data_IF_996787814855
#
_entry.id   IF_996787814855
#
_cell.length_a   1.000
_cell.length_b   1.000
_cell.length_c   1.000
_cell.angle_alpha   90.00
_cell.angle_beta   90.00
_cell.angle_gamma   90.00
#
_symmetry.space_group_name_H-M   'P 1'
#
loop_
_entity.id
_entity.type
_entity.pdbx_description
1 polymer ?
#
# COMPACT_ATOMS: atom_id res chain seq x y z
N UNK A 1 30.69 -4.79 -6.70
CA UNK A 1 30.43 -4.64 -7.66
C UNK A 1 31.86 -4.60 -8.56
N UNK A 2 31.59 -4.95 -9.62
CA UNK A 2 33.25 -5.12 -10.76
C UNK A 2 33.61 -3.95 -11.37
N UNK A 3 34.94 -3.55 -11.37
CA UNK A 3 35.51 -2.99 -11.83
C UNK A 3 35.42 -1.96 -13.19
N UNK A 4 34.85 -3.16 -14.04
CA UNK A 4 34.15 -3.24 -15.58
C UNK A 4 32.85 -2.54 -15.31
N UNK A 5 31.96 -2.85 -13.81
CA UNK A 5 30.32 -2.24 -13.82
C UNK A 5 30.65 -0.58 -13.52
N UNK A 6 31.83 -0.71 -12.56
CA UNK A 6 32.21 1.02 -12.05
C UNK A 6 32.30 1.94 -13.41
N UNK A 7 33.42 1.36 -14.16
CA UNK A 7 33.33 2.22 -15.27
C UNK A 7 32.86 2.46 -16.42
N UNK A 8 31.25 1.25 -16.74
CA UNK A 8 30.54 1.65 -17.71
C UNK A 8 29.24 2.75 -16.79
N UNK A 9 29.15 2.53 -15.47
CA UNK A 9 28.11 3.32 -14.73
C UNK A 9 28.80 5.31 -15.12
N UNK A 10 29.92 5.29 -14.51
CA UNK A 10 30.53 6.87 -15.02
C UNK A 10 30.56 6.78 -16.92
N UNK A 11 31.32 6.30 -17.67
CA UNK A 11 30.40 6.41 -18.83
C UNK A 11 28.63 6.82 -19.51
N UNK A 12 28.32 6.27 -18.48
CA UNK A 12 26.77 6.23 -18.67
C UNK A 12 26.11 7.90 -18.22
N UNK A 13 26.77 8.08 -16.84
CA UNK A 13 26.31 9.50 -16.64
C UNK A 13 26.82 10.63 -17.37
N UNK A 14 28.44 10.60 -17.73
CA UNK A 14 28.65 10.96 -18.89
C UNK A 14 27.65 11.30 -20.02
N UNK A 15 27.27 10.20 -20.66
CA UNK A 15 26.56 10.31 -21.58
C UNK A 15 25.48 10.85 -21.41
N UNK A 16 24.40 10.95 -20.29
CA UNK A 16 23.62 11.40 -19.80
C UNK A 16 23.29 13.35 -19.92
N UNK A 17 25.11 13.34 -19.47
CA UNK A 17 25.36 15.16 -18.97
C UNK A 17 25.35 15.60 -20.43
N UNK A 18 26.28 14.89 -21.18
CA UNK A 18 26.11 15.25 -22.87
C UNK A 18 24.73 15.38 -23.74
N UNK A 19 23.68 14.64 -23.39
CA UNK A 19 22.24 14.53 -23.90
C UNK A 19 21.63 15.37 -23.81
N UNK A 20 21.62 16.34 -22.36
CA UNK A 20 21.17 17.06 -21.62
C UNK A 20 21.50 18.69 -22.47
N UNK A 21 23.13 18.53 -22.49
CA UNK A 21 24.03 19.62 -23.40
C UNK A 21 23.58 19.40 -25.14
N UNK A 22 22.66 18.68 -25.44
CA UNK A 22 22.54 18.49 -26.69
C UNK A 22 23.36 18.02 -27.68
N UNK A 23 25.24 17.72 -27.41
CA UNK A 23 25.69 16.94 -28.21
C UNK A 23 25.82 15.22 -28.39
N UNK A 24 24.82 14.84 -28.07
CA UNK A 24 24.61 13.08 -28.18
C UNK A 24 22.89 13.17 -28.51
N UNK A 25 22.48 12.90 -29.35
CA UNK A 25 21.19 13.02 -29.79
C UNK A 25 20.32 11.54 -29.54
N UNK A 26 19.90 12.14 -28.65
CA UNK A 26 18.83 11.39 -27.67
C UNK A 26 17.78 10.14 -28.58
N UNK A 27 17.61 8.98 -28.79
CA UNK A 27 16.89 8.09 -29.35
C UNK A 27 15.39 8.16 -28.54
N UNK A 28 14.19 8.82 -29.02
CA UNK A 28 12.88 8.83 -28.33
C UNK A 28 11.86 7.47 -28.87
N UNK A 29 11.17 6.55 -27.84
CA UNK A 29 10.61 5.77 -27.94
C UNK A 29 9.35 5.96 -27.11
N UNK A 30 8.33 6.71 -27.63
CA UNK A 30 7.27 7.57 -27.12
C UNK A 30 6.34 6.24 -26.82
N UNK A 31 6.04 5.04 -27.87
CA UNK A 31 5.23 4.32 -27.56
C UNK A 31 5.58 3.26 -26.14
N UNK A 32 6.68 3.17 -25.97
CA UNK A 32 7.79 2.86 -24.40
C UNK A 32 7.22 3.81 -23.15
N UNK A 33 7.31 5.02 -24.00
CA UNK A 33 7.87 5.75 -22.45
C UNK A 33 6.25 6.16 -22.08
N UNK A 34 4.97 5.67 -23.15
CA UNK A 34 3.68 5.60 -22.59
C UNK A 34 3.44 4.35 -21.22
N UNK A 35 3.60 3.41 -22.25
CA UNK A 35 3.50 2.20 -21.15
C UNK A 35 4.56 1.72 -20.04
N UNK A 36 5.66 2.68 -19.48
CA UNK A 36 6.45 2.87 -18.61
C UNK A 36 5.82 3.22 -17.69
N UNK A 37 5.07 4.54 -18.10
CA UNK A 37 4.40 4.93 -17.26
C UNK A 37 3.05 4.51 -16.64
N UNK A 38 2.42 4.42 -17.80
CA UNK A 38 1.57 3.45 -17.17
C UNK A 38 1.57 2.34 -15.99
N UNK A 39 3.00 1.39 -16.00
CA UNK A 39 3.09 0.63 -15.43
C UNK A 39 3.56 1.12 -13.90
N UNK A 40 3.94 2.05 -13.84
CA UNK A 40 4.93 3.10 -12.78
C UNK A 40 3.55 3.50 -11.87
N UNK A 41 2.49 3.98 -12.89
CA UNK A 41 1.50 4.33 -12.14
C UNK A 41 0.61 3.23 -11.41
N UNK A 42 0.59 1.98 -11.94
CA UNK A 42 0.28 0.88 -11.36
C UNK A 42 1.22 0.21 -10.44
N UNK A 43 2.67 0.02 -10.53
CA UNK A 43 3.41 0.14 -9.36
C UNK A 43 2.86 0.38 -8.19
N UNK A 44 3.21 1.73 -8.22
CA UNK A 44 2.56 3.18 -7.27
C UNK A 44 1.07 2.85 -6.29
N UNK A 45 0.39 2.55 -7.34
CA UNK A 45 -1.26 2.20 -6.64
C UNK A 45 -1.11 0.96 -6.12
N UNK A 46 -0.79 -0.39 -6.53
CA UNK A 46 -0.64 -1.65 -5.69
C UNK A 46 0.09 -1.57 -4.87
N UNK A 47 1.43 -0.66 -4.38
CA UNK A 47 2.40 -0.84 -3.43
C UNK A 47 1.37 0.18 -2.37
N UNK A 48 0.68 1.35 -2.38
CA UNK A 48 -0.14 1.86 -1.52
C UNK A 48 -1.15 0.96 -1.67
N UNK A 49 -2.09 0.52 -1.90
CA UNK A 49 -3.19 -0.61 -1.46
C UNK A 49 -2.45 -1.93 -0.45
N UNK A 50 -1.00 -2.36 -0.65
CA UNK A 50 -0.40 -3.08 0.18
C UNK A 50 -0.25 -2.78 0.97
N UNK A 51 -0.12 -1.52 1.64
CA UNK A 51 0.23 -0.95 2.87
C UNK A 51 -1.06 -0.41 3.40
N UNK A 52 -1.70 0.51 2.74
CA UNK A 52 -3.46 0.66 3.00
C UNK A 52 -4.37 -0.98 3.86
N UNK A 53 -4.32 -1.87 2.89
CA UNK A 53 -4.74 -3.31 3.15
C UNK A 53 -4.26 -4.30 4.80
N UNK A 54 -2.78 -3.79 4.85
CA UNK A 54 -2.35 -4.14 6.20
C UNK A 54 -2.88 -2.99 7.22
N UNK A 55 -2.53 -1.82 7.17
CA UNK A 55 -2.80 -0.75 7.74
C UNK A 55 -4.44 -1.15 8.47
N UNK A 56 -5.49 -1.95 7.54
CA UNK A 56 -6.77 -1.92 7.94
C UNK A 56 -6.86 -3.43 8.66
N UNK A 57 -6.48 -4.14 8.51
CA UNK A 57 -6.12 -5.53 9.86
C UNK A 57 -5.53 -5.02 10.98
N UNK A 58 -4.41 -4.10 11.14
CA UNK A 58 -3.93 -3.80 11.84
C UNK A 58 -5.26 -2.80 12.71
N UNK A 59 -5.61 -1.93 12.28
CA UNK A 59 -6.79 -0.88 12.95
C UNK A 59 -7.55 -1.98 13.54
N UNK A 60 -8.41 -2.79 12.45
CA UNK A 60 -9.41 -3.65 12.81
C UNK A 60 -9.00 -3.95 14.30
N UNK A 61 -7.75 -4.85 14.90
CA UNK A 61 -7.28 -5.91 15.99
C UNK A 61 -7.17 -4.40 17.02
N UNK A 62 -6.53 -3.18 16.64
CA UNK A 62 -6.34 -2.33 17.62
C UNK A 62 -7.65 -2.07 17.95
N UNK A 63 -8.95 -1.36 17.34
CA UNK A 63 -9.80 -1.71 17.75
C UNK A 63 -10.58 -2.28 18.31
N UNK A 64 -10.91 -3.47 18.31
CA UNK A 64 -11.20 -4.62 19.25
C UNK A 64 -10.16 -4.88 20.67
N UNK A 65 -9.12 -4.34 20.72
CA UNK A 65 -8.19 -4.48 21.70
C UNK A 65 -8.80 -3.09 22.65
N UNK A 66 -9.01 -2.59 21.80
CA UNK A 66 -9.49 -0.65 22.42
C UNK A 66 -10.84 -1.29 23.37
N UNK A 67 -11.82 -1.93 22.62
CA UNK A 67 -13.39 -2.48 22.53
C UNK A 67 -13.34 -2.80 24.47
N UNK A 68 -12.55 -4.20 24.11
CA UNK A 68 -11.82 -5.38 25.31
C UNK A 68 -11.67 -4.75 26.40
N UNK A 69 -10.37 -3.37 26.57
CA UNK A 69 -10.32 -2.89 27.81
C UNK A 69 -11.24 -1.96 28.50
N UNK A 70 -12.18 -1.42 27.33
CA UNK A 70 -13.37 -0.50 27.68
C UNK A 70 -13.89 -1.50 28.70
N UNK A 71 -14.44 -2.85 27.44
CA UNK A 71 -15.50 -3.77 28.68
C UNK A 71 -15.15 -4.20 30.04
N UNK A 72 -13.30 -4.32 30.17
CA UNK A 72 -12.55 -4.79 30.95
C UNK A 72 -12.81 -3.88 32.69
N UNK A 73 -12.55 -2.57 32.28
CA UNK A 73 -13.24 -1.14 32.64
C UNK A 73 -14.43 -1.16 33.65
N UNK A 74 -15.37 -1.00 32.48
CA UNK A 74 -16.59 -1.08 33.05
C UNK A 74 -16.86 -2.52 33.93
N UNK A 75 -16.67 -3.15 33.12
CA UNK A 75 -17.12 -4.67 33.89
C UNK A 75 -16.74 -4.41 35.41
N UNK A 76 -15.45 -3.92 35.65
CA UNK A 76 -14.51 -3.65 36.43
C UNK A 76 -15.51 -2.04 38.08
N UNK A 77 -15.45 -0.95 36.96
CA UNK A 77 -16.12 0.02 38.12
C UNK A 77 -17.70 -0.42 37.96
N UNK A 78 -19.07 -1.16 37.24
CA UNK A 78 -20.21 -1.41 37.91
C UNK A 78 -20.48 -2.65 38.74
N UNK A 79 -19.26 -3.47 38.51
CA UNK A 79 -19.30 -4.82 38.71
C UNK A 79 -20.31 -5.34 40.11
N UNK A 80 -19.95 -5.11 41.31
CA UNK A 80 -20.30 -5.56 42.58
C UNK A 80 -21.31 -4.18 42.63
N UNK A 81 -21.31 -3.20 42.31
CA UNK A 81 -21.90 -2.32 42.92
C UNK A 81 -22.93 -1.20 42.02
N UNK A 82 -22.96 -1.61 41.06
CA UNK A 82 -23.28 -0.41 39.67
C UNK A 82 -24.16 -0.85 39.06
N UNK A 83 -24.92 -1.91 38.10
CA UNK A 83 -25.60 -2.17 37.72
C UNK A 83 -26.61 -3.47 38.12
N UNK A 84 -27.74 -3.16 38.67
CA UNK A 84 -28.98 -3.74 38.53
C UNK A 84 -29.41 -4.77 37.86
N UNK A 85 -28.84 -4.35 36.55
CA UNK A 85 -29.73 -5.19 35.50
C UNK A 85 -28.74 -5.49 34.31
N UNK A 86 -27.09 -5.86 34.94
CA UNK A 86 -26.70 -6.81 34.35
C UNK A 86 -26.07 -6.46 33.16
N UNK A 87 -26.12 -5.43 32.16
CA UNK A 87 -25.54 -4.60 31.26
C UNK A 87 -23.90 -4.59 30.80
N UNK A 88 -23.34 -4.01 31.80
CA UNK A 88 -21.79 -4.14 31.99
C UNK A 88 -21.35 -5.38 31.75
N UNK A 89 -21.95 -6.50 32.59
CA UNK A 89 -21.52 -7.87 32.02
C UNK A 89 -21.56 -8.45 30.80
N UNK A 90 -23.08 -7.96 30.50
CA UNK A 90 -23.91 -8.61 28.77
C UNK A 90 -22.82 -7.80 27.52
N UNK A 91 -22.33 -6.31 28.19
CA UNK A 91 -21.31 -5.51 26.99
C UNK A 91 -20.61 -6.34 27.16
N UNK A 92 -19.53 -6.92 28.42
CA UNK A 92 -18.59 -7.24 28.07
C UNK A 92 -18.23 -8.85 27.21
N UNK A 93 -19.55 -9.78 27.56
CA UNK A 93 -19.52 -11.14 26.87
C UNK A 93 -19.44 -10.23 25.46
N UNK A 94 -20.17 -9.48 24.71
CA UNK A 94 -20.71 -9.04 23.24
C UNK A 94 -19.42 -8.66 23.01
N UNK A 95 -18.48 -8.66 23.48
CA UNK A 95 -16.94 -7.55 22.84
C UNK A 95 -16.07 -8.43 23.41
N UNK A 96 -16.31 -9.57 24.35
CA UNK A 96 -15.46 -10.80 24.17
C UNK A 96 -15.79 -11.75 22.96
N UNK A 97 -16.82 -11.60 22.71
CA UNK A 97 -17.44 -13.07 21.94
C UNK A 97 -17.02 -12.12 20.04
N UNK A 98 -17.22 -11.15 20.00
CA UNK A 98 -16.43 -10.34 18.94
C UNK A 98 -15.13 -10.70 18.52
N UNK A 99 -14.35 -10.30 19.55
CA UNK A 99 -12.47 -10.71 19.41
C UNK A 99 -12.24 -12.26 19.33
N UNK A 100 -13.25 -13.02 19.99
CA UNK A 100 -13.00 -14.25 19.74
C UNK A 100 -13.64 -14.80 18.34
N UNK A 101 -14.78 -14.58 18.19
CA UNK A 101 -15.26 -15.47 17.38
C UNK A 101 -15.70 -14.94 15.66
N UNK A 102 -15.04 -13.38 16.05
CA UNK A 102 -15.32 -12.61 14.85
C UNK A 102 -13.97 -12.39 14.40
N UNK A 103 -13.11 -11.57 14.59
CA UNK A 103 -11.74 -11.13 14.45
C UNK A 103 -10.78 -12.01 14.18
N UNK A 104 -10.49 -13.16 15.50
CA UNK A 104 -10.04 -14.42 15.19
C UNK A 104 -10.20 -15.08 14.22
N UNK A 105 -11.38 -15.31 13.81
CA UNK A 105 -11.97 -16.00 12.38
C UNK A 105 -11.76 -15.41 11.08
N UNK A 106 -11.68 -13.94 11.31
CA UNK A 106 -11.47 -13.12 9.84
C UNK A 106 -9.99 -12.85 9.64
N UNK A 107 -9.55 -12.44 10.38
CA UNK A 107 -7.48 -12.17 10.47
C UNK A 107 -7.30 -13.39 9.33
N UNK A 108 -7.44 -14.77 9.60
CA UNK A 108 -6.90 -16.17 8.61
C UNK A 108 -7.07 -15.61 6.93
N UNK A 109 -8.71 -15.65 7.02
CA UNK A 109 -8.80 -15.46 5.31
C UNK A 109 -8.59 -13.86 5.32
N UNK A 110 -8.60 -13.70 6.08
CA UNK A 110 -7.88 -12.03 5.44
C UNK A 110 -6.66 -11.77 5.10
N UNK A 111 -6.06 -12.17 5.54
CA UNK A 111 -4.35 -12.17 5.72
C UNK A 111 -4.39 -13.11 4.26
N UNK A 112 -4.84 -14.13 3.91
CA UNK A 112 -4.51 -15.68 2.50
C UNK A 112 -5.31 -14.87 1.53
N UNK A 113 -6.16 -14.16 1.33
CA UNK A 113 -7.35 -13.54 0.60
C UNK A 113 -6.77 -12.14 -0.05
N UNK A 114 -6.31 -12.01 0.79
CA UNK A 114 -6.42 -9.90 0.62
C UNK A 114 -4.53 -9.76 0.64
N UNK A 115 -4.42 -10.15 1.58
CA UNK A 115 -2.96 -9.64 1.94
C UNK A 115 -1.64 -10.39 1.27
N UNK A 116 -1.78 -11.53 0.70
CA UNK A 116 -0.98 -12.67 0.43
C UNK A 116 -0.79 -12.17 -1.10
N UNK A 117 -1.59 -11.96 -1.92
CA UNK A 117 -2.24 -11.93 -3.29
C UNK A 117 -1.96 -10.76 -3.66
N UNK A 118 -1.90 -9.35 -3.17
CA UNK A 118 -1.61 -8.22 -3.36
C UNK A 118 0.10 -8.45 -2.98
N UNK A 119 0.91 -8.76 -1.47
CA UNK A 119 1.86 -8.83 -1.79
C UNK A 119 2.71 -9.61 -2.33
N UNK A 120 2.02 -10.82 -3.07
CA UNK A 120 2.67 -11.62 -4.45
C UNK A 120 2.95 -10.67 -5.49
N UNK A 121 1.92 -9.89 -5.81
CA UNK A 121 1.29 -9.10 -7.10
C UNK A 121 2.43 -7.52 -6.78
N UNK A 122 2.78 -7.40 -5.49
CA UNK A 122 4.04 -6.55 -5.46
C UNK A 122 5.24 -6.87 -5.75
N UNK A 123 5.76 -8.35 -5.09
CA UNK A 123 6.90 -8.59 -5.42
C UNK A 123 7.48 -9.17 -7.00
N UNK A 124 6.78 -8.55 -7.77
CA UNK A 124 7.28 -9.23 -9.18
C UNK A 124 7.90 -7.98 -9.81
N UNK A 125 7.50 -6.07 -8.95
CA UNK A 125 7.96 -5.36 -8.84
C UNK A 125 9.28 -4.69 -9.56
N UNK A 126 10.23 -5.22 -8.23
CA UNK A 126 11.44 -4.93 -8.49
C UNK A 126 12.29 -5.99 -9.30
N UNK A 127 11.71 -6.90 -10.04
CA UNK A 127 12.11 -7.97 -11.00
C UNK A 127 11.90 -6.82 -12.28
N UNK A 128 10.88 -6.13 -12.50
CA UNK A 128 10.49 -5.73 -13.60
C UNK A 128 10.97 -4.32 -13.84
N UNK A 129 11.67 -3.71 -12.46
CA UNK A 129 12.21 -2.94 -12.23
C UNK A 129 13.75 -2.82 -13.02
N UNK A 130 14.14 -3.79 -12.40
CA UNK A 130 15.66 -4.07 -13.16
C UNK A 130 15.94 -4.23 -14.37
N UNK A 131 14.27 -4.82 -15.38
CA UNK A 131 14.48 -4.95 -16.45
C UNK A 131 14.64 -3.21 -17.52
N UNK A 132 13.56 -2.77 -16.78
CA UNK A 132 13.45 -1.27 -17.39
C UNK A 132 14.57 -0.68 -17.22
N UNK A 133 15.43 -0.55 -16.02
CA UNK A 133 16.90 -0.17 -15.62
C UNK A 133 17.70 -0.50 -16.85
N UNK A 134 17.68 -1.83 -17.01
CA UNK A 134 18.56 -2.57 -18.11
C UNK A 134 18.41 -2.00 -19.38
N UNK A 135 17.13 -2.02 -19.86
CA UNK A 135 16.94 -1.26 -21.02
C UNK A 135 17.49 0.18 -21.08
N UNK A 136 17.53 0.97 -20.28
CA UNK A 136 17.68 2.30 -20.26
C UNK A 136 19.46 2.28 -20.09
N UNK A 137 19.75 1.92 -19.42
CA UNK A 137 20.97 1.59 -19.58
C UNK A 137 21.74 1.12 -20.88
N UNK A 138 21.02 -0.17 -21.38
CA UNK A 138 21.40 -0.46 -22.98
C UNK A 138 21.37 0.72 -23.76
N UNK A 139 20.50 1.32 -23.92
CA UNK A 139 19.91 2.28 -24.59
C UNK A 139 21.06 3.55 -24.67
N UNK A 140 21.16 4.02 -23.34
CA UNK A 140 22.80 5.12 -23.12
C UNK A 140 23.48 4.51 -23.77
N UNK A 141 24.18 3.24 -23.58
CA UNK A 141 25.22 2.71 -24.03
C UNK A 141 25.39 2.76 -25.82
N UNK A 142 24.05 2.41 -26.35
CA UNK A 142 23.89 2.37 -27.64
C UNK A 142 23.60 3.82 -28.63
N UNK A 143 23.39 5.07 -28.02
CA UNK A 143 23.44 6.82 -28.16
C UNK A 143 24.76 6.92 -28.03
N UNK A 144 25.77 6.39 -27.12
CA UNK A 144 26.87 6.73 -26.99
C UNK A 144 27.67 6.32 -28.29
N UNK A 145 27.32 4.68 -28.44
CA UNK A 145 28.19 4.23 -29.54
C UNK A 145 28.32 4.82 -30.78
N UNK A 146 26.62 5.44 -31.04
CA UNK A 146 26.19 6.28 -32.25
C UNK A 146 26.96 7.48 -32.68
N UNK A 147 27.26 7.83 -31.63
CA UNK A 147 27.69 9.61 -31.67
C UNK A 147 29.22 9.38 -31.54
N UNK A 148 29.53 8.27 -31.26
CA UNK A 148 30.79 7.69 -31.25
C UNK A 148 31.60 7.31 -33.09
N UNK A 149 30.51 6.87 -33.74
CA UNK A 149 30.79 5.99 -34.89
C UNK A 149 30.60 7.42 -35.79
N UNK A 150 29.35 8.16 -35.63
CA UNK A 150 29.67 9.72 -36.56
C UNK A 150 30.68 10.93 -36.71
N UNK A 151 31.06 10.60 -35.04
CA UNK A 151 32.49 11.46 -34.98
C UNK A 151 33.43 10.50 -35.70
N UNK A 152 33.67 9.05 -35.40
CA UNK A 152 35.12 8.74 -36.56
C UNK A 152 34.86 8.80 -38.14
N UNK A 153 33.12 9.02 -38.23
CA UNK A 153 32.89 8.66 -40.01
C UNK A 153 33.49 10.49 -40.83
N UNK A 154 33.34 11.52 -39.68
CA UNK A 154 33.16 12.56 -39.72
C UNK A 154 35.05 13.32 -39.82
N UNK A 155 35.98 12.52 -38.54
CA UNK A 155 36.69 12.66 -38.56
C UNK A 155 37.87 11.42 -38.27
N UNK A 156 38.04 11.10 -39.48
CA UNK A 156 38.76 9.81 -39.45
C UNK A 156 39.90 9.60 -38.73
N UNK A 157 40.20 8.60 -37.74
CA UNK A 157 41.15 8.10 -37.16
C UNK A 157 42.34 7.61 -37.65
N UNK A 158 43.91 8.02 -37.23
CA UNK A 158 45.04 7.11 -37.44
C UNK A 158 44.78 5.87 -37.72
N UNK A 159 44.28 4.96 -36.96
CA UNK A 159 43.90 3.69 -36.72
C UNK A 159 42.56 3.65 -37.25
N UNK A 160 43.08 3.18 -38.77
CA UNK A 160 41.83 2.35 -39.84
C UNK A 160 41.13 1.61 -39.49
N UNK A 161 41.68 0.69 -38.53
CA UNK A 161 40.66 -0.66 -38.36
C UNK A 161 39.33 0.03 -36.87
N UNK A 162 39.39 1.40 -36.47
CA UNK A 162 38.97 1.83 -34.72
C UNK A 162 37.51 1.79 -35.36
N UNK A 163 37.36 2.73 -36.74
CA UNK A 163 35.95 2.31 -36.80
C UNK A 163 35.12 1.29 -37.62
N UNK A 164 35.69 0.28 -37.90
CA UNK A 164 35.02 -0.85 -38.31
C UNK A 164 34.61 -1.69 -36.80
N UNK A 165 35.88 -1.98 -35.72
CA UNK A 165 35.94 -2.24 -34.84
C UNK A 165 34.72 -1.23 -33.77
N UNK A 166 34.68 -0.18 -34.03
CA UNK A 166 33.05 0.72 -32.81
C UNK A 166 31.95 0.46 -33.96
N UNK A 167 31.93 0.76 -34.99
CA UNK A 167 30.89 -0.14 -35.78
C UNK A 167 30.54 -1.54 -35.57
N UNK A 168 31.32 -2.37 -34.99
CA UNK A 168 31.05 -4.08 -34.39
C UNK A 168 30.62 -3.90 -33.15
N UNK A 169 31.24 -2.81 -32.60
CA UNK A 169 30.35 -2.65 -31.43
C UNK A 169 29.06 -1.81 -30.86
N UNK A 170 28.63 -0.83 -31.67
CA UNK A 170 27.33 -0.34 -32.16
C UNK A 170 26.16 -1.43 -32.34
N UNK A 171 26.89 -2.31 -33.44
CA UNK A 171 25.45 -3.26 -33.76
C UNK A 171 25.18 -4.10 -32.86
N UNK A 172 26.44 -4.79 -31.73
CA UNK A 172 26.49 -5.43 -30.54
C UNK A 172 25.09 -4.98 -29.93
N UNK A 173 25.32 -3.34 -29.11
CA UNK A 173 24.88 -2.42 -28.51
C UNK A 173 23.10 -2.80 -28.90
N UNK A 174 23.00 -2.27 -30.08
CA UNK A 174 21.89 -1.93 -30.67
C UNK A 174 21.12 -3.14 -30.47
N UNK A 175 21.70 -4.64 -30.75
CA UNK A 175 20.85 -5.89 -30.58
C UNK A 175 20.41 -6.15 -29.38
N UNK A 176 21.27 -5.70 -28.19
CA UNK A 176 21.23 -5.97 -27.06
C UNK A 176 20.16 -4.90 -26.38
N UNK A 177 19.85 -3.61 -26.64
CA UNK A 177 18.71 -2.91 -26.47
C UNK A 177 17.15 -2.84 -26.89
N UNK A 178 17.50 -3.22 -28.64
CA UNK A 178 16.14 -3.63 -29.26
C UNK A 178 16.11 -4.98 -28.28
N UNK A 179 16.36 -5.62 -27.98
CA UNK A 179 16.18 -7.36 -28.08
C UNK A 179 15.18 -6.72 -26.34
N UNK A 180 15.51 -6.00 -25.62
CA UNK A 180 15.11 -5.39 -24.52
C UNK A 180 13.85 -4.48 -24.50
N UNK A 181 14.16 -3.38 -24.84
CA UNK A 181 13.03 -2.74 -25.79
C UNK A 181 11.85 -3.20 -26.54
N UNK A 182 11.89 -4.49 -26.93
CA UNK A 182 11.04 -5.35 -28.18
C UNK A 182 9.90 -6.03 -26.77
N UNK A 183 11.33 -6.84 -25.40
CA UNK A 183 10.51 -7.39 -24.91
C UNK A 183 9.46 -6.70 -24.02
N UNK A 184 9.85 -5.73 -23.26
CA UNK A 184 9.14 -4.39 -22.28
C UNK A 184 8.13 -4.04 -23.37
N UNK A 185 8.17 -3.53 -24.53
CA UNK A 185 7.25 -3.20 -25.18
C UNK A 185 5.99 -4.02 -25.01
N UNK A 186 6.17 -5.03 -25.24
CA UNK A 186 5.26 -5.74 -25.32
C UNK A 186 4.31 -6.88 -24.45
N UNK A 187 5.56 -6.60 -23.18
CA UNK A 187 5.23 -7.61 -21.68
C UNK A 187 4.67 -6.32 -20.69
N UNK A 188 4.73 -5.07 -20.96
CA UNK A 188 4.09 -4.31 -19.92
C UNK A 188 3.30 -4.36 -19.82
N UNK A 189 2.31 -4.05 -21.46
CA UNK A 189 0.64 -3.99 -21.41
C UNK A 189 -0.11 -5.23 -20.85
N UNK A 190 0.49 -6.44 -21.35
CA UNK A 190 -0.11 -7.53 -20.72
C UNK A 190 -0.21 -7.56 -18.97
N UNK A 191 1.08 -7.44 -18.92
CA UNK A 191 1.48 -7.19 -16.44
C UNK A 191 0.38 -6.15 -16.47
N UNK A 192 0.04 -5.08 -17.28
CA UNK A 192 -1.23 -4.20 -17.06
C UNK A 192 -2.57 -4.54 -16.92
N UNK A 193 -2.97 -5.42 -18.04
CA UNK A 193 -4.38 -6.56 -18.33
C UNK A 193 -3.90 -6.97 -16.80
N UNK A 194 -3.41 -8.02 -16.82
CA UNK A 194 -3.49 -8.73 -15.94
C UNK A 194 -3.99 -8.66 -14.21
N UNK A 195 -3.36 -7.29 -14.21
CA UNK A 195 -4.06 -7.25 -12.87
C UNK A 195 -5.68 -6.84 -12.17
N UNK A 196 -6.14 -6.65 -13.19
CA UNK A 196 -7.73 -6.61 -12.95
C UNK A 196 -7.92 -8.27 -12.85
N UNK A 197 -7.78 -9.84 -13.41
CA UNK A 197 -8.51 -11.00 -13.05
C UNK A 197 -7.44 -11.31 -12.17
N UNK A 198 -6.12 -10.62 -11.70
CA UNK A 198 -5.32 -11.19 -10.36
C UNK A 198 -5.89 -10.85 -8.86
N UNK A 199 -6.38 -9.30 -9.21
CA UNK A 199 -6.56 -8.17 -8.21
C UNK A 199 -8.28 -8.66 -7.74
N UNK A 200 -9.41 -8.93 -8.39
CA UNK A 200 -10.57 -9.03 -8.62
C UNK A 200 -11.10 -9.82 -7.19
N UNK A 201 -10.51 -11.08 -7.68
CA UNK A 201 -11.15 -11.93 -6.26
C UNK A 201 -10.70 -11.67 -4.84
N UNK A 202 -9.42 -11.20 -4.73
CA UNK A 202 -8.90 -10.51 -3.43
C UNK A 202 -10.15 -8.69 -3.05
N UNK A 203 -10.43 -7.98 -4.26
CA UNK A 203 -11.63 -7.04 -4.04
C UNK A 203 -12.46 -7.71 -3.22
N UNK A 204 -13.23 -8.63 -4.19
CA UNK A 204 -14.35 -9.85 -3.51
C UNK A 204 -14.46 -9.93 -2.12
N UNK A 205 -13.17 -10.45 -2.02
CA UNK A 205 -13.10 -11.41 -0.41
C UNK A 205 -12.64 -10.11 0.39
N UNK A 206 -12.47 -9.16 0.44
CA UNK A 206 -12.35 -7.75 0.58
C UNK A 206 -13.68 -7.57 1.56
N UNK A 207 -14.73 -7.11 0.05
CA UNK A 207 -15.73 -6.24 0.66
C UNK A 207 -16.52 -7.32 1.52
N UNK A 208 -16.42 -8.70 1.12
CA UNK A 208 -17.25 -10.01 2.14
C UNK A 208 -16.66 -10.04 3.35
N UNK A 209 -15.77 -9.69 3.75
CA UNK A 209 -15.05 -10.01 4.89
C UNK A 209 -15.41 -8.60 5.69
N UNK A 210 -15.82 -7.26 5.41
CA UNK A 210 -15.66 -5.99 5.86
C UNK A 210 -17.15 -6.33 6.35
N UNK A 211 -18.18 -7.17 5.19
CA UNK A 211 -19.68 -7.04 5.46
C UNK A 211 -19.83 -8.37 6.50
N UNK A 212 -19.10 -8.89 6.76
CA UNK A 212 -19.46 -9.74 7.51
C UNK A 212 -19.06 -9.26 9.13
N UNK A 213 -17.56 -8.81 9.26
CA UNK A 213 -17.31 -8.13 10.54
C UNK A 213 -18.26 -7.10 10.79
N UNK A 214 -18.94 -6.46 10.12
CA UNK A 214 -20.11 -5.04 10.41
C UNK A 214 -21.50 -6.41 10.74
N UNK A 215 -21.97 -7.07 10.28
CA UNK A 215 -23.00 -7.74 10.48
C UNK A 215 -22.69 -8.68 12.00
N UNK A 216 -21.65 -9.13 12.24
CA UNK A 216 -21.59 -9.57 13.31
C UNK A 216 -21.58 -8.26 14.50
N UNK A 217 -20.90 -7.68 14.28
CA UNK A 217 -20.47 -6.90 15.33
C UNK A 217 -21.57 -5.37 15.62
N UNK A 218 -22.86 -5.60 14.52
CA UNK A 218 -24.51 -5.12 14.90
C UNK A 218 -25.07 -6.42 15.57
N UNK A 219 -24.85 -7.54 15.23
CA UNK A 219 -25.98 -8.52 15.79
C UNK A 219 -25.15 -8.58 17.65
N UNK A 220 -24.01 -8.38 17.81
CA UNK A 220 -23.68 -8.53 19.09
C UNK A 220 -23.91 -7.57 20.26
N UNK A 221 -24.00 -5.85 19.14
CA UNK A 221 -23.98 -4.85 19.55
C UNK A 221 -25.53 -4.63 20.26
N UNK A 222 -26.54 -4.83 19.29
CA UNK A 222 -28.22 -4.95 19.62
C UNK A 222 -28.38 -6.14 20.44
N UNK A 223 -27.71 -6.74 20.59
CA UNK A 223 -28.29 -7.80 21.89
C UNK A 223 -27.78 -7.05 23.35
N UNK A 224 -27.05 -6.09 23.60
CA UNK A 224 -26.55 -5.19 24.29
C UNK A 224 -27.48 -4.21 24.81
N UNK A 225 -27.82 -4.11 23.67
CA UNK A 225 -28.98 -3.17 23.34
C UNK A 225 -29.95 -2.79 24.03
N UNK A 226 -30.92 -4.36 24.19
CA UNK A 226 -32.08 -4.48 24.42
C UNK A 226 -31.92 -4.34 26.01
N UNK A 227 -30.63 -3.91 27.04
CA UNK A 227 -30.55 -3.97 28.04
C UNK A 227 -30.40 -2.28 28.47
N UNK A 228 -30.19 -1.59 27.50
CA UNK A 228 -30.08 -0.45 27.23
C UNK A 228 -31.54 0.67 27.95
N UNK A 229 -31.57 1.85 28.95
CA UNK A 229 -32.70 2.56 28.83
C UNK A 229 -33.27 3.14 27.44
N UNK A 230 -34.41 3.12 26.83
CA UNK A 230 -34.28 2.81 25.37
C UNK A 230 -34.67 4.99 25.58
N UNK A 231 -34.96 5.17 26.59
CA UNK A 231 -34.92 6.99 26.54
C UNK A 231 -33.74 8.00 26.42
N UNK A 232 -32.84 7.21 26.77
CA UNK A 232 -31.45 7.32 27.13
C UNK A 232 -30.84 8.67 25.54
N UNK A 233 -31.48 8.06 24.62
CA UNK A 233 -30.96 8.47 23.38
C UNK A 233 -31.72 10.12 23.21
N UNK A 234 -33.44 9.80 23.60
CA UNK A 234 -34.27 10.79 23.45
C UNK A 234 -33.89 11.71 24.23
N UNK A 235 -33.68 11.64 25.72
CA UNK A 235 -32.93 12.41 26.91
C UNK A 235 -32.13 12.99 26.09
N UNK A 236 -31.02 12.46 25.46
CA UNK A 236 -29.65 13.02 25.16
C UNK A 236 -29.96 14.36 24.16
N UNK A 237 -30.86 13.61 22.76
CA UNK A 237 -31.30 14.65 22.13
C UNK A 237 -32.44 16.04 22.15
N UNK A 238 -33.07 15.97 23.64
CA UNK A 238 -33.51 16.87 24.25
C UNK A 238 -33.11 17.78 25.39
N UNK A 239 -31.41 17.22 25.44
CA UNK A 239 -30.78 18.31 26.41
C UNK A 239 -31.17 17.71 27.94
N UNK A 240 -31.85 16.81 28.06
CA UNK A 240 -32.57 16.47 29.51
C UNK A 240 -30.97 15.51 30.44
N UNK A 241 -30.55 15.01 29.23
CA UNK A 241 -29.37 14.25 29.78
C UNK A 241 -28.26 14.62 30.51
N UNK A 242 -27.87 16.03 30.26
CA UNK A 242 -27.13 16.94 30.35
C UNK A 242 -27.65 17.75 31.68
N UNK A 243 -28.87 17.78 31.89
CA UNK A 243 -29.09 18.62 32.96
C UNK A 243 -29.24 17.43 34.57
N UNK A 244 -29.26 16.41 33.91
CA UNK A 244 -29.22 15.20 34.69
C UNK A 244 -27.90 14.80 35.33
N UNK A 245 -27.06 14.80 34.17
CA UNK A 245 -25.44 14.56 34.70
C UNK A 245 -25.05 16.13 35.39
N UNK A 246 -25.30 16.82 35.23
CA UNK A 246 -24.92 18.76 35.88
C UNK A 246 -25.60 18.19 37.07
N UNK A 247 -26.79 18.00 37.34
CA UNK A 247 -27.29 17.41 38.77
C UNK A 247 -26.57 16.43 39.69
N UNK A 248 -26.47 15.25 39.02
CA UNK A 248 -25.15 13.99 40.17
C UNK A 248 -23.80 15.08 40.57
N UNK A 249 -23.19 15.59 39.38
CA UNK A 249 -22.20 16.28 39.66
C UNK A 249 -22.46 17.34 40.48
N UNK A 250 -23.29 18.33 40.51
CA UNK A 250 -23.66 19.28 41.77
C UNK A 250 -23.69 18.03 43.02
N UNK A 251 -24.43 17.32 43.32
CA UNK A 251 -24.62 16.53 44.54
C UNK A 251 -22.93 16.02 45.04
N UNK A 252 -22.57 15.59 44.06
CA UNK A 252 -20.79 15.36 44.15
C UNK A 252 -20.02 16.22 44.94
N UNK A 253 -20.67 17.36 44.03
CA UNK A 253 -19.77 18.97 44.44
C UNK A 253 -19.86 19.29 45.92
N UNK A 254 -21.12 18.78 46.58
CA UNK A 254 -21.72 19.08 47.70
C UNK A 254 -21.83 17.70 48.81
N UNK A 255 -20.71 16.99 48.33
CA UNK A 255 -19.94 15.94 49.46
C UNK A 255 -19.05 16.87 50.03
N UNK A 256 -19.01 15.88 51.30
CA UNK A 256 -17.92 17.15 52.15
C UNK A 256 -16.68 16.87 52.38
N UNK A 257 -16.10 15.74 51.34
CA UNK A 257 -14.42 15.09 50.90
C UNK A 257 -14.18 15.61 49.69
N UNK A 258 -15.54 16.99 49.18
CA UNK A 258 -15.03 17.29 48.15
C UNK A 258 -14.17 18.66 47.84
N UNK A 259 -14.17 19.41 49.40
CA UNK A 259 -13.99 20.33 49.63
C UNK A 259 -14.58 21.52 49.46
N UNK A 260 -15.88 22.08 49.25
CA UNK A 260 -16.95 22.96 49.37
C UNK A 260 -16.87 22.95 50.66
N UNK A 261 -15.69 24.07 51.29
CA UNK A 261 -16.10 24.93 52.60
C UNK A 261 -14.66 25.97 51.54
#
# INVERSE_FOLDING_TARGET
MSWAGFKKNVNRATTQVMMKTGHVEKTNDRDYEVEERRFKTMEAASLRLQKEAKGYLDSLRAMTASQMRIAETIDAFYGDSGARDGVSRSYKQAVEDLDAETIKALDGPYRTTVLEPITRFCAYFPDVNECIKKRGHKLLDYDALRAKVKKLAEKPDKDATKLPRTEKELEMARAAYEQLNEQLSSELPQLIDLRVPYLDPTFEALVKIQLRFCAEAYSRMAQVQQYLDADTRDLYAEGHLDARVEQVLQEIRELSISGTV
#
